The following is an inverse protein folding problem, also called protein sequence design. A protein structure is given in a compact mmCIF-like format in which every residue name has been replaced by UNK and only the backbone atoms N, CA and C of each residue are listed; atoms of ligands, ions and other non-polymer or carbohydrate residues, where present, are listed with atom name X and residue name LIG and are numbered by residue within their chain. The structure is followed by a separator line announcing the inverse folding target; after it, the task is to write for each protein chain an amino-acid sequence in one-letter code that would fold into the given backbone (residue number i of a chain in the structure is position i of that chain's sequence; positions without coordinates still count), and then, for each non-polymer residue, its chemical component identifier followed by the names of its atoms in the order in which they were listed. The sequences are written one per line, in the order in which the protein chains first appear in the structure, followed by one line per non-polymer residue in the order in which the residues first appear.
data_IF_328557794573
#
_entry.id   IF_328557794573
#
_cell.length_a   1.000
_cell.length_b   1.000
_cell.length_c   1.000
_cell.angle_alpha   90.00
_cell.angle_beta   90.00
_cell.angle_gamma   90.00
#
_symmetry.space_group_name_H-M   'P 1'
#
loop_
_entity.id
_entity.type
_entity.pdbx_description
1 polymer ?
#
# COMPACT_ATOMS: atom_id res chain seq x y z
N UNK A 1 -11.71 19.40 -7.66
CA UNK A 1 -12.06 17.82 -6.71
C UNK A 1 -12.45 18.28 -5.13
N UNK A 2 -13.17 17.78 -4.65
CA UNK A 2 -13.28 18.14 -3.30
C UNK A 2 -12.42 16.84 -2.53
N UNK A 3 -12.08 17.65 -1.34
CA UNK A 3 -11.14 16.93 -0.71
C UNK A 3 -11.49 14.88 -0.23
N UNK A 4 -12.88 14.41 -0.55
CA UNK A 4 -12.72 13.21 -0.21
C UNK A 4 -11.98 12.50 -1.55
N UNK A 5 -12.55 12.88 -3.05
CA UNK A 5 -12.40 12.96 -3.88
C UNK A 5 -10.62 12.97 -4.16
N UNK A 6 -10.02 14.16 -3.96
CA UNK A 6 -7.96 14.34 -3.30
C UNK A 6 -8.07 12.85 -3.18
N UNK A 7 -8.53 12.41 -1.77
CA UNK A 7 -7.88 11.62 -1.20
C UNK A 7 -8.13 10.35 -1.85
N UNK A 8 -9.71 9.76 -2.34
CA UNK A 8 -10.26 8.55 -2.79
C UNK A 8 -9.07 8.33 -4.03
N UNK A 9 -8.61 9.24 -5.17
CA UNK A 9 -7.56 9.18 -6.24
C UNK A 9 -6.38 9.07 -5.61
N UNK A 10 -6.08 9.47 -4.54
CA UNK A 10 -4.34 9.03 -3.86
C UNK A 10 -4.58 8.06 -3.25
N UNK A 11 -5.44 7.57 -2.64
CA UNK A 11 -5.72 6.25 -2.37
C UNK A 11 -5.43 4.72 -2.93
N UNK A 12 -6.35 5.36 -4.01
CA UNK A 12 -6.02 4.57 -5.37
C UNK A 12 -4.87 3.91 -5.74
N UNK A 13 -3.94 5.22 -5.70
CA UNK A 13 -2.78 5.50 -6.51
C UNK A 13 -1.51 4.51 -5.96
N UNK A 14 -2.12 4.70 -4.06
CA UNK A 14 -1.11 4.07 -3.58
C UNK A 14 -1.22 2.53 -3.55
N UNK A 15 -2.15 1.85 -4.12
CA UNK A 15 -2.41 0.66 -4.10
C UNK A 15 -0.85 0.31 -5.14
N UNK A 16 -1.21 1.02 -6.61
CA UNK A 16 -0.10 0.94 -7.64
C UNK A 16 1.03 1.51 -7.52
N UNK A 17 0.83 1.74 -6.43
CA UNK A 17 2.97 2.54 -6.16
C UNK A 17 3.19 1.08 -5.59
N UNK A 18 2.60 -0.17 -5.11
CA UNK A 18 3.29 -1.63 -4.61
C UNK A 18 3.49 -2.37 -5.64
N UNK A 19 2.99 -1.69 -6.79
CA UNK A 19 3.16 -2.71 -7.81
C UNK A 19 4.86 -3.28 -8.39
N UNK A 20 5.09 -4.24 -8.55
CA UNK A 20 6.60 -4.33 -9.62
C UNK A 20 6.23 -5.33 -10.66
N UNK A 21 7.22 -5.59 -11.90
CA UNK A 21 7.54 -5.81 -12.86
C UNK A 21 8.29 -6.93 -12.62
N UNK A 22 9.35 -8.37 -13.29
CA UNK A 22 10.38 -8.47 -13.56
C UNK A 22 10.92 -7.73 -14.63
N UNK A 23 12.00 -7.08 -13.97
CA UNK A 23 12.81 -6.46 -14.52
C UNK A 23 13.28 -4.96 -13.93
N UNK A 24 12.14 -4.84 -13.36
CA UNK A 24 11.95 -3.17 -12.71
C UNK A 24 13.09 -2.85 -11.96
N UNK A 25 13.40 -1.72 -11.79
CA UNK A 25 14.60 -0.62 -10.77
C UNK A 25 13.94 -1.45 -9.63
N UNK A 26 15.20 -1.64 -8.62
CA UNK A 26 15.57 -1.91 -7.39
C UNK A 26 14.15 -1.38 -6.99
N UNK A 27 13.29 -2.15 -6.41
CA UNK A 27 12.30 -0.99 -5.11
C UNK A 27 12.71 0.16 -4.23
N UNK A 28 12.56 1.20 -4.14
CA UNK A 28 12.75 2.57 -3.44
C UNK A 28 11.50 3.40 -2.89
N UNK A 29 11.39 2.91 -2.14
CA UNK A 29 10.25 3.43 -0.97
C UNK A 29 9.89 4.81 -1.12
N UNK A 30 11.03 5.24 -0.54
CA UNK A 30 10.95 7.00 -0.98
C UNK A 30 10.45 7.87 -2.30
N UNK A 31 10.96 7.00 -3.10
CA UNK A 31 10.95 7.38 -4.69
C UNK A 31 9.35 7.50 -5.19
N UNK A 32 9.17 5.89 -4.56
CA UNK A 32 7.67 5.49 -5.08
C UNK A 32 6.61 6.14 -4.14
N UNK A 33 7.15 6.40 -2.71
CA UNK A 33 6.03 6.91 -1.59
C UNK A 33 6.12 8.05 -1.19
N UNK A 34 7.35 9.02 -1.37
CA UNK A 34 7.54 10.08 -0.74
C UNK A 34 6.82 11.16 -1.16
N UNK A 35 5.57 11.21 -1.94
CA UNK A 35 4.56 12.06 -2.12
C UNK A 35 3.12 11.31 -0.97
N UNK A 36 3.26 10.58 -0.71
CA UNK A 36 1.98 9.83 -0.29
C UNK A 36 2.18 9.93 1.65
N UNK A 37 3.42 10.04 2.22
CA UNK A 37 3.66 9.44 3.42
C UNK A 37 4.17 11.00 3.93
N UNK A 38 3.84 11.45 5.16
CA UNK A 38 4.43 12.38 5.83
C UNK A 38 5.92 12.00 6.79
N UNK A 39 6.64 12.20 5.79
CA UNK A 39 8.19 11.91 6.69
C UNK A 39 8.78 12.51 7.88
N UNK A 40 8.26 13.72 8.47
CA UNK A 40 8.69 14.61 9.59
C UNK A 40 7.39 14.62 10.33
N UNK A 41 6.65 14.10 10.47
CA UNK A 41 5.35 13.73 11.54
C UNK A 41 5.91 12.79 12.94
N UNK A 42 5.63 13.57 13.77
CA UNK A 42 5.84 12.46 15.33
C UNK A 42 4.50 11.62 15.33
N UNK A 43 3.72 11.80 14.87
CA UNK A 43 2.29 11.26 14.40
C UNK A 43 2.17 9.98 14.05
N UNK A 44 2.71 9.90 13.43
CA UNK A 44 3.05 8.56 12.53
C UNK A 44 2.78 7.62 13.19
N UNK A 45 2.33 6.76 12.75
CA UNK A 45 2.13 4.66 12.93
C UNK A 45 1.80 4.33 11.92
N UNK A 46 2.11 3.06 11.58
CA UNK A 46 2.36 2.78 10.17
C UNK A 46 2.06 0.79 10.76
N UNK A 47 1.08 0.65 10.31
CA UNK A 47 1.12 -1.51 10.79
C UNK A 47 1.00 -1.81 9.52
N UNK A 48 1.18 -3.46 9.00
CA UNK A 48 0.87 -3.91 8.74
C UNK A 48 1.02 -5.25 8.89
N UNK A 49 -0.06 -6.04 9.37
CA UNK A 49 -0.10 -7.69 9.55
C UNK A 49 0.52 -8.96 8.76
N UNK A 50 0.84 -8.33 7.49
CA UNK A 50 1.66 -9.52 6.84
C UNK A 50 3.12 -9.09 7.30
N UNK A 51 3.66 -8.14 8.02
CA UNK A 51 4.76 -8.39 8.04
C UNK A 51 4.93 -8.73 9.09
N UNK A 52 6.19 -10.49 8.92
CA UNK A 52 5.87 -11.23 10.05
C UNK A 52 6.47 -10.75 11.34
N UNK A 53 7.25 -9.88 11.06
CA UNK A 53 7.59 -9.20 12.48
C UNK A 53 6.58 -8.60 13.21
N UNK A 54 5.37 -8.48 12.87
CA UNK A 54 4.46 -7.47 13.32
C UNK A 54 4.86 -6.19 13.89
N UNK A 55 5.70 -5.36 13.44
CA UNK A 55 6.15 -3.95 13.64
C UNK A 55 5.60 -2.98 13.59
N UNK A 56 5.24 -1.77 14.57
CA UNK A 56 4.67 -0.87 14.08
C UNK A 56 5.67 0.14 14.06
N UNK A 57 6.01 0.81 12.57
CA UNK A 57 6.85 1.83 12.60
C UNK A 57 6.25 3.04 13.14
N UNK A 58 7.09 3.85 13.57
CA UNK A 58 6.90 5.35 14.23
C UNK A 58 7.45 6.81 13.53
N UNK A 59 8.41 6.32 12.07
CA UNK A 59 8.65 6.70 10.96
C UNK A 59 7.93 6.50 9.63
N UNK A 60 7.82 7.03 8.50
CA UNK A 60 7.36 6.40 7.58
C UNK A 60 9.20 6.36 6.81
N UNK A 61 10.49 6.77 6.66
CA UNK A 61 11.31 6.24 6.49
C UNK A 61 11.47 4.77 7.05
N UNK A 62 11.25 4.06 8.39
CA UNK A 62 11.07 3.14 9.28
C UNK A 62 10.53 2.19 8.94
N UNK A 63 9.42 3.02 8.38
CA UNK A 63 7.87 1.54 7.31
C UNK A 63 8.63 1.15 6.06
N UNK A 64 9.24 2.18 4.93
CA UNK A 64 9.98 2.02 4.37
C UNK A 64 11.09 0.99 4.61
N UNK A 65 12.33 1.17 5.08
CA UNK A 65 13.17 -0.23 5.65
C UNK A 65 12.41 -1.51 5.98
N UNK A 66 11.40 -1.56 6.41
CA UNK A 66 10.46 -3.10 6.81
C UNK A 66 10.40 -3.39 5.36
N UNK A 67 9.84 -2.74 4.32
CA UNK A 67 9.20 -3.23 3.14
C UNK A 67 10.27 -3.60 2.23
N UNK A 68 11.15 -2.15 1.83
CA UNK A 68 11.89 -2.28 0.79
C UNK A 68 12.73 -4.03 0.59
N UNK A 69 13.00 -4.50 1.01
CA UNK A 69 14.12 -5.98 1.18
C UNK A 69 13.15 -6.94 0.87
N UNK A 70 11.97 -6.50 1.48
CA UNK A 70 11.27 -8.15 0.55
C UNK A 70 10.22 -7.25 -0.69
N UNK A 71 10.44 -6.23 -0.78
CA UNK A 71 9.95 -5.78 -2.36
C UNK A 71 11.19 -5.81 -3.03
N UNK A 72 12.26 -5.91 -2.93
CA UNK A 72 13.63 -5.86 -3.63
C UNK A 72 13.73 -7.42 -4.42
N UNK A 73 13.14 -8.36 -3.07
CA UNK A 73 13.31 -9.58 -3.76
C UNK A 73 12.01 -10.44 -4.60
N UNK A 74 11.27 -9.61 -4.25
CA UNK A 74 10.02 -9.94 -5.52
C UNK A 74 10.33 -9.95 -6.88
N UNK A 75 10.02 -11.03 -7.64
CA UNK A 75 9.79 -11.37 -9.11
C UNK A 75 8.80 -10.08 -9.52
N UNK A 76 7.54 -9.92 -9.45
CA UNK A 76 6.38 -9.35 -9.25
C UNK A 76 5.38 -8.96 -8.28
N UNK A 77 4.37 -7.78 -8.52
CA UNK A 77 3.20 -8.23 -7.53
C UNK A 77 2.19 -6.89 -8.67
N UNK A 78 1.25 -7.54 -8.71
CA UNK A 78 0.04 -6.60 -9.26
C UNK A 78 -1.34 -7.24 -8.29
N UNK A 79 -1.51 -5.95 -8.69
CA UNK A 79 -2.60 -5.69 -7.68
C UNK A 79 -3.67 -5.27 -8.78
N UNK A 80 -5.22 -5.11 -7.41
CA UNK A 80 -5.96 -4.82 -8.16
C UNK A 80 -7.60 -3.88 -7.20
N UNK A 81 -8.30 -3.25 -7.47
CA UNK A 81 -9.12 -2.54 -6.46
C UNK A 81 -10.32 -3.59 -6.35
N UNK A 82 -10.54 -4.13 -4.79
CA UNK A 82 -11.61 -5.00 -4.70
C UNK A 82 -12.94 -4.57 -4.03
N UNK A 83 -13.01 -3.25 -3.44
CA UNK A 83 -13.33 -2.60 -2.57
C UNK A 83 -13.22 -0.94 -2.45
N UNK A 84 -13.98 -0.31 -2.57
CA UNK A 84 -13.38 1.94 -2.41
C UNK A 84 -12.87 2.13 -3.54
N UNK A 85 -12.01 3.10 -2.94
CA UNK A 85 -12.05 3.42 -1.46
C UNK A 85 -13.13 4.44 -0.83
N UNK A 86 -13.19 4.26 0.27
CA UNK A 86 -14.47 5.07 0.94
C UNK A 86 -13.59 5.83 1.86
N UNK A 87 -14.27 7.17 2.02
CA UNK A 87 -13.55 8.39 2.43
C UNK A 87 -14.49 9.05 3.38
N UNK A 88 -13.77 9.57 4.72
CA UNK A 88 -14.65 10.56 5.29
C UNK A 88 -13.27 11.73 5.69
N UNK A 89 -13.72 13.04 5.49
CA UNK A 89 -12.88 14.05 5.28
C UNK A 89 -13.63 15.35 6.33
N UNK A 90 -12.46 15.91 7.24
CA UNK A 90 -12.98 17.01 7.98
C UNK A 90 -12.19 17.33 8.47
N UNK A 91 -12.24 19.35 8.14
CA UNK A 91 -10.75 19.77 8.37
C UNK A 91 -9.47 19.42 7.63
N UNK A 92 -8.57 19.42 8.61
CA UNK A 92 -7.26 18.76 8.06
C UNK A 92 -6.90 17.39 8.25
N UNK A 93 -7.86 16.36 8.77
CA UNK A 93 -7.91 15.41 8.49
C UNK A 93 -8.84 14.28 7.53
N UNK A 94 -7.99 13.24 7.26
CA UNK A 94 -9.26 12.49 6.49
C UNK A 94 -8.80 10.97 6.77
N UNK A 95 -10.08 9.92 6.73
CA UNK A 95 -9.70 8.66 6.47
C UNK A 95 -10.23 8.00 5.31
N UNK A 96 -9.25 6.93 4.96
CA UNK A 96 -10.11 6.44 4.10
C UNK A 96 -9.55 4.70 3.95
N UNK A 97 -10.76 3.75 3.56
CA UNK A 97 -10.58 2.74 3.74
C UNK A 97 -10.50 1.56 1.98
N UNK A 98 -10.06 0.53 2.06
CA UNK A 98 -9.91 0.02 0.83
C UNK A 98 -9.98 -1.20 0.85
N UNK A 99 -10.30 -2.28 -0.01
CA UNK A 99 -9.81 -3.71 -0.12
C UNK A 99 -9.35 -3.80 -1.46
N UNK A 100 -7.96 -4.12 -1.79
CA UNK A 100 -7.28 -4.80 -2.72
C UNK A 100 -6.86 -6.30 -2.67
N UNK A 101 -6.64 -7.01 -3.64
CA UNK A 101 -6.29 -7.95 -4.20
C UNK A 101 -4.72 -8.00 -4.86
N UNK A 102 -4.12 -8.81 -4.50
CA UNK A 102 -2.61 -8.87 -4.99
C UNK A 102 -2.02 -10.20 -5.41
N UNK A 103 -1.42 -10.45 -6.35
CA UNK A 103 -0.42 -11.79 -6.66
C UNK A 103 0.96 -11.37 -6.71
N UNK A 104 1.03 -11.82 -5.92
CA UNK A 104 2.92 -11.88 -5.68
C UNK A 104 3.46 -13.07 -5.61
N UNK A 105 4.81 -12.57 -7.12
CA UNK A 105 5.87 -13.90 -7.10
C UNK A 105 6.77 -13.69 -6.30
N UNK A 106 7.11 -14.63 -5.86
CA UNK A 106 8.76 -14.60 -5.14
C UNK A 106 9.45 -15.92 -6.40
N UNK A 107 11.06 -16.13 -5.63
CA UNK A 107 11.46 -17.02 -6.49
C UNK A 107 11.17 -18.77 -5.79
N UNK A 108 10.65 -18.60 -4.92
CA UNK A 108 9.73 -19.66 -4.45
C UNK A 108 8.24 -20.24 -4.89
N UNK A 109 7.96 -19.06 -5.15
CA UNK A 109 6.21 -19.24 -5.33
C UNK A 109 5.85 -17.97 -5.62
N UNK A 110 4.16 -18.51 -5.54
CA UNK A 110 2.82 -17.39 -6.26
C UNK A 110 2.30 -17.28 -4.87
N UNK A 111 2.00 -16.15 -4.25
CA UNK A 111 1.14 -16.21 -3.33
C UNK A 111 -0.26 -14.96 -3.44
N UNK A 112 -1.25 -15.38 -3.35
CA UNK A 112 -2.59 -14.69 -3.55
C UNK A 112 -2.86 -14.28 -2.54
N UNK A 113 -2.96 -12.64 -2.27
CA UNK A 113 -3.72 -12.18 -0.88
C UNK A 113 -4.94 -11.38 -1.05
N UNK A 114 -5.57 -11.25 -0.38
CA UNK A 114 -6.51 -9.72 -0.45
C UNK A 114 -5.99 -8.98 1.04
N UNK A 115 -5.86 -7.83 1.02
CA UNK A 115 -5.62 -6.75 2.24
C UNK A 115 -6.98 -5.61 2.29
N UNK A 116 -7.51 -5.96 3.16
CA UNK A 116 -8.02 -4.19 3.80
C UNK A 116 -7.30 -3.37 4.46
N UNK A 117 -6.99 -1.79 4.05
CA UNK A 117 -6.87 -1.20 4.70
C UNK A 117 -7.38 0.23 5.11
N UNK A 118 -6.92 0.94 5.89
CA UNK A 118 -7.06 2.00 6.56
C UNK A 118 -6.22 3.38 6.86
N UNK A 119 -6.31 4.26 6.58
CA UNK A 119 -5.18 5.33 5.95
C UNK A 119 -6.22 6.64 6.76
N UNK A 120 -4.91 7.29 7.88
CA UNK A 120 -5.61 8.44 7.85
C UNK A 120 -4.48 9.51 7.31
N UNK A 121 -4.79 10.38 6.83
CA UNK A 121 -4.60 11.27 6.19
C UNK A 121 -4.34 12.74 7.25
N UNK A 122 -3.56 13.75 6.58
CA UNK A 122 -3.57 15.11 7.24
C UNK A 122 -3.11 15.98 6.06
N UNK A 123 -3.89 17.30 6.24
CA UNK A 123 -3.42 18.00 5.42
C UNK A 123 -2.38 19.31 5.64
N UNK A 124 -0.90 18.99 4.79
CA UNK A 124 0.19 19.88 4.68
C UNK A 124 0.11 20.96 3.73
N UNK A 125 0.96 21.85 3.63
CA UNK A 125 0.75 22.79 2.64
C UNK A 125 0.85 22.23 1.29
N UNK A 126 1.58 20.85 1.14
CA UNK A 126 1.83 20.45 -0.43
C UNK A 126 1.14 19.63 -0.64
N UNK A 127 0.08 19.07 -0.09
CA UNK A 127 -1.09 18.53 -0.15
C UNK A 127 -1.53 17.19 0.84
N UNK A 128 -2.26 16.01 0.79
CA UNK A 128 -2.51 15.48 1.99
C UNK A 128 -1.20 14.23 1.96
N UNK A 129 -0.53 13.95 3.61
CA UNK A 129 0.14 12.88 3.59
C UNK A 129 -0.56 11.81 4.57
N UNK A 130 -0.05 10.86 4.58
CA UNK A 130 -0.91 9.67 5.48
C UNK A 130 0.10 9.58 6.79
N UNK A 131 -0.48 9.71 7.79
CA UNK A 131 0.30 9.93 9.28
C UNK A 131 -0.29 8.63 9.93
N UNK A 132 -1.15 7.53 9.55
CA UNK A 132 -1.57 6.22 10.21
C UNK A 132 -1.87 5.01 9.46
N UNK A 133 -1.66 4.05 9.22
CA UNK A 133 -2.02 2.73 8.58
C UNK A 133 -1.91 1.72 9.05
N UNK A 134 -3.48 1.12 8.90
CA UNK A 134 -3.21 -0.74 9.16
C UNK A 134 -3.93 -1.16 8.27
N UNK A 135 -3.03 -2.37 7.80
CA UNK A 135 -3.52 -3.26 7.27
C UNK A 135 -3.76 -4.70 7.28
N UNK A 136 -4.39 -5.28 6.98
CA UNK A 136 -5.00 -6.63 7.58
C UNK A 136 -5.06 -7.43 6.11
N UNK A 137 -4.55 -8.38 6.57
CA UNK A 137 -4.03 -9.36 4.93
C UNK A 137 -4.88 -11.10 5.59
N UNK A 138 -5.46 -11.38 4.48
CA UNK A 138 -5.45 -12.74 4.62
C UNK A 138 -4.88 -13.58 2.96
N UNK A 139 -4.44 -14.57 3.38
CA UNK A 139 -3.64 -15.57 2.03
C UNK A 139 -5.10 -16.34 1.33
N UNK A 140 -5.12 -16.29 -0.06
CA UNK A 140 -6.05 -16.79 -0.71
C UNK A 140 -5.95 -18.09 -1.17
N UNK A 141 -7.05 -18.71 -1.36
CA UNK A 141 -6.63 -19.65 -2.57
C UNK A 141 -5.74 -19.68 -3.52
N UNK A 142 -4.81 -20.55 -3.90
CA UNK A 142 -3.83 -20.53 -5.07
C UNK A 142 -4.96 -20.49 -6.15
N UNK A 143 -4.73 -19.40 -7.61
CA UNK A 143 -5.43 -19.32 -8.40
C UNK A 143 -6.83 -18.65 -7.94
N UNK A 144 -7.03 -18.25 -7.27
CA UNK A 144 -8.60 -17.29 -6.22
C UNK A 144 -8.73 -15.96 -7.63
N UNK A 145 -7.66 -15.49 -8.07
CA UNK A 145 -7.19 -14.20 -8.33
C UNK A 145 -7.26 -14.08 -9.93
N UNK A 146 -6.60 -15.22 -10.54
CA UNK A 146 -6.92 -15.83 -11.72
C UNK A 146 -7.41 -14.77 -12.87
N UNK A 147 -7.08 -13.76 -13.57
CA UNK A 147 -7.86 -12.85 -14.55
C UNK A 147 -8.22 -12.01 -13.91
N UNK A 148 -8.12 -11.61 -12.71
CA UNK A 148 -8.60 -10.53 -11.92
C UNK A 148 -7.42 -9.40 -11.94
N UNK A 149 -6.22 -9.47 -11.51
CA UNK A 149 -4.76 -9.48 -11.59
C UNK A 149 -3.86 -9.37 -12.85
N UNK A 150 -3.95 -8.21 -13.72
CA UNK A 150 -3.76 -8.85 -14.68
C UNK A 150 -1.95 -9.18 -14.75
N UNK A 151 -1.59 -10.23 -15.13
CA UNK A 151 -0.27 -10.64 -15.15
C UNK A 151 -0.16 -12.12 -15.29
N UNK A 152 0.48 -12.11 -16.45
CA UNK A 152 1.30 -13.35 -17.29
C UNK A 152 1.47 -13.89 -15.91
N UNK A 153 0.60 -15.20 -15.58
CA UNK A 153 1.80 -16.17 -14.48
C UNK A 153 2.21 -16.94 -14.95
N UNK A 154 3.02 -16.67 -16.11
CA UNK A 154 4.00 -17.51 -17.23
C UNK A 154 5.30 -17.81 -16.44
#
# INVERSE_FOLDING_TARGET
MNDEQVIAERHGRWVFGWDRREGDEPFDFGRVFGEFYDFGSPAVRLYDDFDPGHRVATTAAGYGAIWEPAFRDMVSAHHAIDDGPHVVASGDLAASTLRFVARIANPGGVTDIRTTTSLVWHRMPDGWRIIREHNSTEVLSPGELDGRVGGDVS
#
